data_IF_958985284696
#
_entry.id   IF_958985284696
#
_cell.length_a   1.000
_cell.length_b   1.000
_cell.length_c   1.000
_cell.angle_alpha   90.00
_cell.angle_beta   90.00
_cell.angle_gamma   90.00
#
_symmetry.space_group_name_H-M   'P 1'
#
loop_
_entity.id
_entity.type
_entity.pdbx_description
1 polymer ?
#
# COMPACT_ATOMS: atom_id res chain seq x y z
N UNK A 1 22.29 6.77 -16.86
CA UNK A 1 21.32 6.22 -17.15
C UNK A 1 21.43 5.56 -15.92
N UNK A 2 19.78 5.51 -15.14
CA UNK A 2 20.13 4.45 -13.90
C UNK A 2 19.42 2.85 -14.21
N UNK A 3 18.67 2.80 -15.36
CA UNK A 3 18.22 2.08 -15.79
C UNK A 3 18.50 1.73 -16.99
N UNK A 4 18.64 0.58 -17.82
CA UNK A 4 19.00 0.67 -19.09
C UNK A 4 18.51 -0.78 -19.58
N UNK A 5 17.44 -0.83 -20.70
CA UNK A 5 17.30 -2.34 -21.28
C UNK A 5 16.39 -3.14 -20.28
N UNK A 6 15.68 -2.46 -19.19
CA UNK A 6 15.06 -3.24 -18.29
C UNK A 6 13.65 -3.66 -18.61
N UNK A 7 13.40 -5.10 -18.51
CA UNK A 7 11.61 -5.78 -19.35
C UNK A 7 11.30 -6.52 -17.98
N UNK A 8 10.52 -6.11 -17.39
CA UNK A 8 9.71 -6.38 -16.32
C UNK A 8 7.77 -7.20 -16.68
N UNK A 9 8.06 -8.46 -16.54
CA UNK A 9 6.68 -8.80 -16.47
C UNK A 9 5.87 -9.83 -15.28
N UNK A 10 4.80 -9.12 -14.94
CA UNK A 10 4.36 -9.79 -13.40
C UNK A 10 3.06 -10.37 -13.98
N UNK A 11 2.87 -11.36 -13.31
CA UNK A 11 1.37 -11.94 -13.49
C UNK A 11 0.65 -11.66 -12.40
N UNK A 12 -0.72 -12.53 -12.47
CA UNK A 12 -1.75 -12.36 -11.46
C UNK A 12 -1.12 -13.34 -10.82
N UNK A 13 -1.31 -13.12 -9.15
CA UNK A 13 -0.93 -14.00 -8.40
C UNK A 13 0.34 -14.10 -7.98
N UNK A 14 1.14 -13.46 -8.28
CA UNK A 14 2.88 -13.90 -8.84
C UNK A 14 3.54 -12.75 -7.64
N UNK A 15 4.68 -13.74 -7.14
CA UNK A 15 5.66 -13.10 -6.14
C UNK A 15 6.90 -12.48 -6.96
N UNK A 16 6.99 -11.54 -6.97
CA UNK A 16 8.17 -11.17 -8.21
C UNK A 16 9.81 -10.46 -7.47
N UNK A 17 10.46 -11.07 -6.71
CA UNK A 17 12.31 -10.64 -6.21
C UNK A 17 12.48 -9.87 -7.28
N UNK A 18 12.63 -8.41 -6.60
CA UNK A 18 14.06 -7.37 -7.34
C UNK A 18 15.63 -7.40 -6.81
N UNK A 19 16.12 -8.20 -6.96
CA UNK A 19 17.60 -8.59 -6.10
C UNK A 19 19.05 -7.48 -7.10
N UNK A 20 19.22 -7.26 -6.34
CA UNK A 20 20.99 -6.56 -6.88
C UNK A 20 21.26 -6.03 -5.53
N UNK A 21 22.82 -5.01 -6.15
CA UNK A 21 23.36 -4.31 -4.83
C UNK A 21 22.88 -2.79 -4.51
N UNK A 22 23.63 -2.24 -3.59
CA UNK A 22 23.15 -1.14 -3.60
C UNK A 22 23.16 -0.25 -4.65
N UNK A 23 22.52 0.64 -5.35
CA UNK A 23 23.05 1.47 -6.57
C UNK A 23 22.33 1.11 -7.61
N UNK A 24 21.86 -0.54 -7.57
CA UNK A 24 21.67 -1.34 -8.86
C UNK A 24 20.62 -0.53 -9.93
N UNK A 25 19.76 0.17 -9.43
CA UNK A 25 18.41 0.98 -9.39
C UNK A 25 17.26 0.28 -9.75
N UNK A 26 17.18 -0.55 -8.19
CA UNK A 26 15.93 -0.94 -7.36
C UNK A 26 14.77 0.22 -7.16
N UNK A 27 14.81 1.36 -6.11
CA UNK A 27 14.48 2.31 -6.21
C UNK A 27 13.79 3.05 -7.21
N UNK A 28 14.84 3.56 -8.14
CA UNK A 28 14.95 3.60 -9.64
C UNK A 28 13.41 2.99 -10.20
N UNK A 29 13.20 1.59 -10.36
CA UNK A 29 12.15 1.21 -10.98
C UNK A 29 10.50 0.93 -10.27
N UNK A 30 11.13 1.53 -8.52
CA UNK A 30 9.93 1.21 -7.99
C UNK A 30 8.99 3.18 -8.08
N UNK A 31 10.15 3.73 -8.47
CA UNK A 31 9.50 5.28 -8.63
C UNK A 31 9.10 5.28 -10.34
N UNK A 32 9.78 4.38 -10.81
CA UNK A 32 9.20 3.84 -12.64
C UNK A 32 7.64 4.37 -12.40
N UNK A 33 7.56 2.70 -11.84
CA UNK A 33 5.98 2.18 -11.54
C UNK A 33 5.16 2.95 -10.77
N UNK A 34 5.73 3.31 -9.61
CA UNK A 34 4.57 3.97 -9.09
C UNK A 34 4.51 5.89 -10.31
N UNK A 35 5.16 5.80 -11.34
CA UNK A 35 5.03 7.05 -12.17
C UNK A 35 5.85 8.64 -11.27
N UNK A 36 6.31 8.60 -10.10
CA UNK A 36 7.09 9.47 -9.48
C UNK A 36 8.30 9.75 -10.61
N UNK A 37 8.81 8.98 -11.25
CA UNK A 37 9.33 9.42 -12.64
C UNK A 37 9.18 9.03 -13.92
N UNK A 38 9.20 9.59 -15.02
CA UNK A 38 8.35 9.16 -16.04
C UNK A 38 9.77 8.23 -17.16
N UNK A 39 9.62 7.36 -17.33
CA UNK A 39 10.74 6.76 -18.60
C UNK A 39 10.89 7.37 -19.55
N UNK A 40 12.36 7.34 -20.02
CA UNK A 40 12.77 8.37 -20.77
C UNK A 40 12.31 7.40 -22.56
N UNK A 41 12.70 6.10 -22.36
CA UNK A 41 12.37 5.27 -23.73
C UNK A 41 10.96 4.48 -22.60
N UNK A 42 10.56 3.47 -24.24
CA UNK A 42 10.01 2.38 -23.84
C UNK A 42 8.84 2.67 -22.42
N UNK A 43 7.59 1.61 -22.21
CA UNK A 43 6.22 2.35 -21.75
C UNK A 43 6.21 1.37 -20.43
N UNK A 44 5.46 2.27 -19.76
CA UNK A 44 4.67 1.03 -18.37
C UNK A 44 3.44 0.71 -18.59
N UNK A 45 3.03 -0.29 -18.49
CA UNK A 45 1.24 -0.46 -18.45
C UNK A 45 1.28 -1.54 -17.02
N UNK A 46 0.41 -1.39 -16.44
CA UNK A 46 -0.67 -1.40 -15.18
C UNK A 46 -2.12 -2.23 -15.97
N UNK A 47 -2.00 -3.63 -15.75
CA UNK A 47 -3.65 -4.16 -16.34
C UNK A 47 -3.58 -3.99 -17.53
N UNK A 48 -2.67 -3.76 -18.65
CA UNK A 48 -3.11 -3.18 -20.33
C UNK A 48 -2.91 -1.70 -20.00
N UNK A 49 -3.00 -0.82 -19.60
CA UNK A 49 -3.35 0.63 -19.32
C UNK A 49 -2.11 1.33 -18.80
N UNK A 50 -1.69 1.92 -20.18
CA UNK A 50 -0.90 2.73 -20.34
C UNK A 50 -0.63 4.05 -18.99
N UNK A 51 0.65 4.41 -18.31
CA UNK A 51 1.31 5.24 -16.80
C UNK A 51 1.64 6.05 -17.66
N UNK A 52 1.72 6.19 -19.22
CA UNK A 52 2.02 7.62 -19.73
C UNK A 52 1.47 8.98 -18.87
N UNK A 53 2.00 9.80 -18.58
CA UNK A 53 1.10 11.21 -18.50
C UNK A 53 0.30 11.14 -17.45
N UNK A 54 0.15 10.14 -16.84
CA UNK A 54 0.02 9.76 -15.11
C UNK A 54 0.19 10.93 -13.97
N UNK A 55 -0.67 11.14 -13.12
CA UNK A 55 0.10 11.83 -11.87
C UNK A 55 0.14 10.28 -11.32
N UNK A 56 1.18 10.68 -9.96
CA UNK A 56 1.36 9.29 -9.21
C UNK A 56 0.09 8.63 -8.00
N UNK A 57 -1.00 9.69 -8.18
CA UNK A 57 -2.41 9.24 -7.60
C UNK A 57 -2.97 8.55 -8.48
N UNK A 58 -2.82 8.68 -9.67
CA UNK A 58 -3.64 8.33 -10.67
C UNK A 58 -3.18 6.78 -11.08
N UNK A 59 -2.24 6.53 -10.79
CA UNK A 59 -1.16 5.05 -11.34
C UNK A 59 -1.85 4.29 -9.57
N UNK A 60 -2.29 5.23 -8.57
CA UNK A 60 -2.37 4.50 -7.35
C UNK A 60 -3.73 3.75 -7.72
N UNK A 61 -4.39 5.05 -8.24
CA UNK A 61 -6.04 4.69 -8.61
C UNK A 61 -6.03 3.17 -9.42
N UNK A 62 -5.31 2.98 -10.48
CA UNK A 62 -5.11 2.27 -11.20
C UNK A 62 -5.38 0.85 -10.49
N UNK A 63 -4.46 1.05 -8.84
CA UNK A 63 -4.46 -0.79 -8.26
C UNK A 63 -2.87 -0.92 -7.85
N UNK A 64 -2.06 0.50 -7.85
CA UNK A 64 -0.91 0.05 -7.48
C UNK A 64 -0.39 0.85 -6.20
N UNK A 65 -0.39 -0.12 -4.88
CA UNK A 65 0.21 0.57 -3.90
C UNK A 65 1.80 0.25 -3.06
N UNK A 66 2.64 1.08 -2.97
CA UNK A 66 3.86 0.86 -1.91
C UNK A 66 3.96 1.29 -0.90
N UNK A 67 4.63 0.28 -0.56
CA UNK A 67 5.26 0.70 1.15
C UNK A 67 6.56 1.51 0.86
N UNK A 68 6.93 2.33 1.89
CA UNK A 68 8.09 3.10 1.56
C UNK A 68 9.08 2.73 2.21
N UNK A 69 10.77 2.85 2.04
CA UNK A 69 11.33 2.62 3.13
C UNK A 69 11.39 3.01 4.59
N UNK A 70 10.97 4.54 4.55
CA UNK A 70 10.57 4.90 6.05
C UNK A 70 9.10 4.89 6.23
N UNK A 71 8.90 4.21 7.41
CA UNK A 71 7.13 3.85 8.21
C UNK A 71 6.72 5.22 7.90
N UNK A 72 5.66 4.82 6.98
CA UNK A 72 4.53 6.53 7.43
C UNK A 72 3.19 6.07 7.58
N UNK A 73 3.29 5.92 9.17
CA UNK A 73 1.90 5.73 9.51
C UNK A 73 1.20 6.52 10.19
N UNK A 74 0.20 7.14 10.27
CA UNK A 74 -0.51 7.92 11.55
C UNK A 74 -0.30 7.38 12.82
N UNK A 75 0.62 8.03 13.32
CA UNK A 75 0.97 7.67 14.64
C UNK A 75 -0.26 8.29 15.72
N UNK A 76 -0.46 8.42 15.72
CA UNK A 76 -1.74 9.38 16.65
C UNK A 76 -3.07 8.64 16.83
N UNK A 77 -3.09 7.80 15.35
CA UNK A 77 -4.28 6.49 15.47
C UNK A 77 -3.85 5.45 15.89
N UNK A 78 -5.54 4.86 16.29
CA UNK A 78 -5.40 3.62 16.14
C UNK A 78 -4.71 2.42 15.30
N UNK A 79 -4.19 1.14 15.53
CA UNK A 79 -3.75 0.42 14.71
C UNK A 79 -4.85 -0.02 13.55
N UNK A 80 -6.11 -0.19 14.12
CA UNK A 80 -7.21 -0.58 13.42
C UNK A 80 -8.12 0.78 12.61
N UNK A 81 -7.44 1.98 13.14
CA UNK A 81 -7.79 3.30 12.16
C UNK A 81 -6.95 3.57 11.39
N UNK A 82 -5.26 3.38 11.54
CA UNK A 82 -4.58 3.14 10.14
C UNK A 82 -5.05 2.45 9.00
N UNK A 83 -5.48 1.19 9.48
CA UNK A 83 -5.98 0.00 8.23
C UNK A 83 -7.41 0.44 7.47
N UNK A 84 -8.02 1.40 8.76
CA UNK A 84 -9.55 2.39 8.15
C UNK A 84 -9.28 3.06 6.90
N UNK A 85 -7.91 4.02 7.37
CA UNK A 85 -7.65 5.09 6.18
C UNK A 85 -7.40 4.37 4.92
N UNK A 86 -6.93 2.96 5.19
CA UNK A 86 -6.22 2.61 3.46
C UNK A 86 -7.90 2.20 2.81
N UNK A 87 -9.15 1.12 3.72
CA UNK A 87 -10.06 0.75 3.29
C UNK A 87 -10.62 1.79 2.71
N UNK A 88 -10.77 3.32 3.14
CA UNK A 88 -11.77 4.39 3.05
C UNK A 88 -11.49 4.96 1.12
N UNK A 89 -9.81 4.74 0.93
CA UNK A 89 -9.35 4.79 -0.09
C UNK A 89 -10.23 4.53 -1.39
N UNK A 90 -10.63 2.66 -1.26
CA UNK A 90 -11.13 1.81 -1.99
C UNK A 90 -12.18 1.68 -1.45
N UNK A 91 -13.57 2.27 -0.84
CA UNK A 91 -14.76 2.46 -0.62
C UNK A 91 -15.10 4.09 -1.32
N UNK A 92 -16.20 4.40 -2.54
CA UNK A 92 -16.30 5.37 -2.96
C UNK A 92 -17.84 5.66 -2.33
N UNK A 93 -17.58 6.69 -0.95
CA UNK A 93 -17.85 7.36 0.41
C UNK A 93 -18.66 8.25 -1.02
N UNK A 94 -19.64 8.54 -0.99
CA UNK A 94 -20.51 9.66 -1.35
C UNK A 94 -20.21 10.65 0.19
N UNK A 95 -19.59 12.13 -0.42
CA UNK A 95 -19.77 12.81 1.18
C UNK A 95 -21.08 13.41 1.79
N UNK A 96 -22.08 13.04 0.51
CA UNK A 96 -23.15 14.08 1.16
C UNK A 96 -23.99 12.95 2.11
N UNK A 97 -23.76 11.69 1.90
CA UNK A 97 -24.40 10.45 3.32
C UNK A 97 -23.28 10.06 4.32
N UNK A 98 -21.96 10.99 4.16
CA UNK A 98 -20.87 10.73 5.47
C UNK A 98 -21.60 11.85 6.40
N UNK A 99 -21.90 13.40 5.81
CA UNK A 99 -22.38 14.56 6.26
C UNK A 99 -23.64 14.35 7.01
N UNK A 100 -24.42 13.51 6.40
CA UNK A 100 -26.08 13.28 7.04
C UNK A 100 -26.17 12.15 8.15
N UNK A 101 -24.71 11.39 8.47
CA UNK A 101 -25.09 10.39 9.00
C UNK A 101 -26.24 9.21 8.79
N UNK A 102 -26.63 9.01 7.47
CA UNK A 102 -27.34 8.07 7.01
C UNK A 102 -27.25 6.69 7.55
N UNK A 103 -28.45 5.69 7.60
CA UNK A 103 -28.56 4.63 8.09
C UNK A 103 -27.31 3.76 7.08
N UNK A 104 -27.06 4.01 5.51
CA UNK A 104 -25.76 3.46 5.22
C UNK A 104 -24.77 3.59 5.60
N UNK A 105 -24.09 5.13 6.40
CA UNK A 105 -22.90 5.01 7.33
C UNK A 105 -22.35 4.24 8.21
N UNK A 106 -23.40 3.94 9.02
CA UNK A 106 -23.01 2.73 9.69
C UNK A 106 -22.74 1.47 9.85
N UNK A 107 -23.75 0.72 8.31
CA UNK A 107 -23.49 -0.38 7.39
C UNK A 107 -22.26 -0.54 6.84
N UNK A 108 -21.83 0.75 6.35
CA UNK A 108 -20.29 0.94 5.77
C UNK A 108 -19.03 1.16 7.03
N UNK A 109 -19.20 1.34 7.51
CA UNK A 109 -18.37 1.39 8.94
C UNK A 109 -18.07 0.15 9.65
N UNK A 110 -19.42 -0.32 9.71
CA UNK A 110 -19.60 -1.65 10.31
C UNK A 110 -18.56 -2.60 9.34
N UNK A 111 -18.82 -2.61 8.19
CA UNK A 111 -18.13 -3.64 7.26
C UNK A 111 -16.75 -2.83 7.03
N UNK A 112 -16.31 -2.52 7.19
CA UNK A 112 -14.93 -1.47 6.74
C UNK A 112 -14.09 -1.94 8.44
N UNK A 113 -14.67 -1.67 9.72
CA UNK A 113 -14.37 -2.56 10.73
C UNK A 113 -14.00 -3.70 10.91
N UNK A 114 -14.89 -4.73 10.33
CA UNK A 114 -14.78 -6.36 10.17
C UNK A 114 -13.77 -6.48 9.45
N UNK A 115 -13.43 -5.46 7.99
CA UNK A 115 -12.55 -6.12 6.92
C UNK A 115 -10.93 -5.54 7.77
N UNK A 116 -11.16 -4.53 8.62
CA UNK A 116 -10.06 -4.30 9.48
C UNK A 116 -9.15 -4.96 10.33
N UNK A 117 -10.46 -6.13 10.96
CA UNK A 117 -10.29 -6.56 11.82
C UNK A 117 -10.03 -8.40 11.48
N UNK A 118 -10.22 -8.92 10.22
CA UNK A 118 -9.73 -9.88 9.58
C UNK A 118 -8.61 -9.45 8.71
N UNK A 119 -7.72 -8.41 8.85
CA UNK A 119 -6.57 -8.00 8.09
C UNK A 119 -5.36 -8.56 8.96
N UNK A 120 -5.82 -7.46 10.75
CA UNK A 120 -5.24 -7.45 11.51
C UNK A 120 -5.08 -9.55 12.15
N UNK A 121 -6.17 -10.21 12.02
CA UNK A 121 -6.29 -11.44 12.50
C UNK A 121 -5.29 -12.23 11.50
N UNK A 122 -5.25 -12.14 10.69
CA UNK A 122 -4.14 -12.61 9.23
C UNK A 122 -2.60 -12.17 9.66
N UNK A 123 -2.57 -10.89 10.33
CA UNK A 123 -1.10 -10.47 10.64
C UNK A 123 -0.90 -10.55 11.88
N UNK A 124 -1.95 -11.73 12.95
CA UNK A 124 -1.43 -12.05 14.26
C UNK A 124 -1.64 -10.52 14.90
N UNK A 125 -2.48 -9.41 14.80
CA UNK A 125 -2.24 -8.35 15.16
C UNK A 125 -3.39 -8.05 16.06
N UNK A 126 -4.69 -8.69 16.37
CA UNK A 126 -5.88 -8.72 16.31
C UNK A 126 -6.04 -7.96 18.04
N UNK A 127 -5.12 -8.75 18.48
CA UNK A 127 -4.69 -7.77 20.38
C UNK A 127 -4.49 -6.45 20.40
N UNK A 128 -3.47 -5.73 19.42
CA UNK A 128 -3.12 -4.14 19.31
C UNK A 128 -4.12 -3.67 18.64
N UNK A 129 -5.49 -3.96 18.26
CA UNK A 129 -6.27 -2.77 17.32
C UNK A 129 -6.15 -1.46 17.53
N UNK A 130 -6.73 -1.61 19.40
CA UNK A 130 -6.91 -0.09 19.96
C UNK A 130 -5.62 0.39 20.44
N UNK A 131 -4.27 -0.12 20.54
CA UNK A 131 -3.07 -0.23 20.57
C UNK A 131 -2.58 1.38 19.52
N UNK A 132 -2.29 2.62 20.11
CA UNK A 132 -1.46 3.79 19.27
C UNK A 132 -0.65 3.06 18.52
N UNK A 133 -0.81 3.52 17.22
CA UNK A 133 0.12 3.19 15.94
C UNK A 133 1.84 3.30 16.21
N UNK A 134 2.05 4.62 16.77
CA UNK A 134 3.43 4.92 17.21
C UNK A 134 4.45 4.37 18.33
N UNK A 135 3.35 3.90 19.47
CA UNK A 135 3.82 2.97 20.15
C UNK A 135 4.46 1.08 20.19
N UNK A 136 4.00 1.38 18.73
CA UNK A 136 3.96 -0.29 18.68
C UNK A 136 5.76 -0.22 18.13
N UNK A 137 6.42 -1.54 18.51
CA UNK A 137 7.46 -2.07 17.98
C UNK A 137 7.45 -1.72 16.69
N UNK A 138 9.18 -1.23 16.00
CA UNK A 138 9.35 -1.27 14.57
C UNK A 138 8.44 -1.92 14.06
N UNK A 139 8.92 -3.52 13.96
CA UNK A 139 8.77 -4.82 13.16
C UNK A 139 6.84 -5.05 13.55
N UNK A 140 6.17 -4.58 14.14
CA UNK A 140 4.92 -4.24 14.08
C UNK A 140 4.33 -3.16 13.40
N UNK A 141 4.82 -1.87 13.75
CA UNK A 141 4.89 -1.39 12.68
C UNK A 141 5.19 -1.24 11.27
N UNK A 142 5.91 -1.85 11.03
CA UNK A 142 6.07 -2.26 9.42
C UNK A 142 5.09 -3.11 8.84
N UNK A 143 4.69 -3.99 10.00
CA UNK A 143 3.17 -5.11 9.27
C UNK A 143 2.24 -4.38 9.13
N UNK A 144 1.99 -3.07 10.33
CA UNK A 144 0.62 -2.34 10.07
C UNK A 144 0.65 -1.62 8.59
N UNK A 145 2.41 -0.80 8.30
CA UNK A 145 1.98 -0.25 7.08
C UNK A 145 1.62 -1.21 6.27
N UNK A 146 2.10 -2.75 6.01
CA UNK A 146 1.67 -3.29 4.76
C UNK A 146 0.43 -3.77 4.70
N UNK A 147 -0.66 -3.67 5.82
CA UNK A 147 -1.60 -3.97 6.33
C UNK A 147 -2.31 -2.91 5.45
N UNK A 148 -2.09 -1.76 5.61
CA UNK A 148 -2.29 -0.62 5.13
C UNK A 148 -2.29 -0.34 3.97
N UNK A 149 -1.68 -0.84 3.14
CA UNK A 149 -1.45 -0.50 1.74
C UNK A 149 -2.28 -1.81 1.17
N UNK A 150 -2.30 -3.12 1.77
CA UNK A 150 -3.21 -4.08 1.34
C UNK A 150 -4.38 -3.91 1.21
N UNK A 151 -5.00 -3.15 2.79
CA UNK A 151 -6.14 -2.44 2.61
C UNK A 151 -7.04 -1.57 1.30
N UNK A 152 -6.03 -1.27 0.76
CA UNK A 152 -6.31 -0.18 -0.60
C UNK A 152 -6.98 -1.34 -1.80
N UNK A 153 -7.22 -2.57 -1.74
CA UNK A 153 -7.50 -3.74 -2.57
C UNK A 153 -6.39 -3.86 -3.65
N UNK A 154 -5.19 -3.15 -3.31
CA UNK A 154 -4.42 -3.10 -4.76
C UNK A 154 -4.23 -4.56 -5.88
N UNK A 155 -4.16 -4.18 -7.27
CA UNK A 155 -3.55 -5.24 -8.06
C UNK A 155 -1.75 -5.45 -7.85
N UNK A 156 -1.39 -4.81 -8.25
CA UNK A 156 0.02 -4.60 -7.79
C UNK A 156 0.58 -3.92 -6.60
N UNK A 157 1.02 -5.14 -5.05
CA UNK A 157 1.94 -4.45 -4.12
C UNK A 157 3.18 -4.48 -3.77
N UNK A 158 3.82 -2.73 -4.17
CA UNK A 158 4.99 -2.88 -4.17
C UNK A 158 5.99 -2.87 -2.69
N UNK A 159 6.99 -3.63 -2.54
CA UNK A 159 7.35 -3.32 -0.69
C UNK A 159 8.89 -3.30 -1.50
N UNK A 160 9.41 -2.05 -0.62
CA UNK A 160 10.80 -1.37 -0.48
C UNK A 160 11.28 -2.04 1.02
N UNK A 161 12.16 -3.21 0.85
CA UNK A 161 12.76 -3.87 1.76
C UNK A 161 12.24 -4.13 2.58
N UNK A 162 10.80 -5.14 2.94
CA UNK A 162 9.98 -5.15 4.01
C UNK A 162 10.54 -5.81 5.04
N UNK A 163 11.73 -6.64 5.04
CA UNK A 163 12.54 -7.17 6.35
C UNK A 163 12.99 -6.37 6.94
N UNK A 164 13.81 -4.93 6.10
CA UNK A 164 14.49 -4.38 6.99
C UNK A 164 14.53 -3.79 8.60
N UNK A 165 14.95 -4.20 9.33
CA UNK A 165 14.90 -3.99 10.65
C UNK A 165 14.27 -4.90 11.82
N UNK A 166 13.79 -6.14 10.93
CA UNK A 166 13.19 -7.10 11.45
C UNK A 166 14.47 -8.26 11.88
N UNK A 167 14.25 -8.71 12.97
CA UNK A 167 14.89 -9.74 13.76
C UNK A 167 14.71 -11.61 12.65
N UNK A 168 15.58 -11.70 12.14
CA UNK A 168 14.94 -13.64 11.71
C UNK A 168 15.12 -14.02 12.85
N UNK A 169 13.61 -14.26 13.34
CA UNK A 169 12.94 -14.82 13.97
C UNK A 169 13.38 -16.53 13.56
#
# INVERSE_FOLDING_TARGET
TAVDGFNLMIGRNEITGLIGPNGAGKTTVFNLLTNVYQPTRGSILIDGMPTAGKKTYQVNRMGVARTFQNIRLFKELSVIDNIKVGLHESMKYNLASSLLRMPNYWKEEKQCTERALELLDIFHMADLANAQAGSLPYGAQRRLEIMRALATGPKLLLLDEPAAGMNPS
#
